data_IF_902844036256
#
_entry.id   IF_902844036256
#
_cell.length_a   1.000
_cell.length_b   1.000
_cell.length_c   1.000
_cell.angle_alpha   90.00
_cell.angle_beta   90.00
_cell.angle_gamma   90.00
#
_symmetry.space_group_name_H-M   'P 1'
#
loop_
_entity.id
_entity.type
_entity.pdbx_description
1 polymer ?
#
# COMPACT_ATOMS: atom_id res chain seq x y z
N UNK A 1 2.19 -5.34 -6.03
CA UNK A 1 0.79 -5.73 -4.86
C UNK A 1 -0.20 -6.35 -5.42
N UNK A 2 -0.78 -5.87 -7.09
CA UNK A 2 -1.58 -6.01 -7.88
C UNK A 2 -1.57 -8.09 -7.96
N UNK A 3 -0.94 -8.61 -8.15
CA UNK A 3 -0.85 -9.69 -8.12
C UNK A 3 -0.73 -10.32 -7.10
N UNK A 4 0.06 -10.12 -6.00
CA UNK A 4 -0.29 -11.11 -4.60
C UNK A 4 -2.38 -10.94 -4.26
N UNK A 5 -2.91 -9.80 -4.53
CA UNK A 5 -4.14 -9.27 -4.39
C UNK A 5 -5.02 -10.52 -5.36
N UNK A 6 -4.53 -10.24 -6.71
CA UNK A 6 -5.40 -10.80 -7.38
C UNK A 6 -5.47 -12.73 -7.23
N UNK A 7 -4.15 -13.36 -6.80
CA UNK A 7 -3.53 -14.73 -6.52
C UNK A 7 -4.86 -14.63 -5.16
N UNK A 8 -4.79 -13.71 -4.26
CA UNK A 8 -5.47 -13.96 -2.76
C UNK A 8 -7.08 -14.34 -3.20
N UNK A 9 -7.44 -13.57 -4.49
CA UNK A 9 -8.90 -13.02 -4.61
C UNK A 9 -9.40 -14.14 -5.39
N UNK A 10 -8.54 -15.39 -6.06
CA UNK A 10 -9.26 -16.42 -7.19
C UNK A 10 -8.70 -17.24 -5.96
N UNK A 11 -8.23 -17.49 -4.84
CA UNK A 11 -7.31 -18.48 -4.59
C UNK A 11 -6.56 -19.14 -4.67
N UNK A 12 -5.46 -18.81 -5.84
CA UNK A 12 -4.36 -19.26 -6.55
C UNK A 12 -2.90 -18.59 -5.79
N UNK A 13 -2.29 -19.36 -6.17
CA UNK A 13 -0.60 -18.71 -5.90
C UNK A 13 -0.18 -17.56 -7.18
N UNK A 14 0.59 -16.87 -6.92
CA UNK A 14 1.01 -15.99 -7.82
C UNK A 14 1.75 -17.01 -9.15
N UNK A 15 2.53 -18.33 -8.92
CA UNK A 15 2.85 -19.17 -9.75
C UNK A 15 1.81 -19.59 -10.92
N UNK A 16 0.64 -19.76 -10.04
CA UNK A 16 -0.42 -20.13 -10.90
C UNK A 16 -0.57 -19.38 -11.65
N UNK A 17 -1.04 -18.07 -11.42
CA UNK A 17 -0.99 -17.08 -12.18
C UNK A 17 -0.38 -17.28 -13.11
N UNK A 18 0.87 -16.88 -13.02
CA UNK A 18 2.19 -16.63 -14.34
C UNK A 18 2.32 -18.06 -15.01
N UNK A 19 1.45 -18.87 -14.77
CA UNK A 19 1.97 -20.12 -15.37
C UNK A 19 0.23 -20.82 -16.31
N UNK A 20 -0.81 -20.50 -15.43
CA UNK A 20 -2.21 -20.51 -16.22
C UNK A 20 -2.75 -19.11 -17.34
N UNK A 21 -2.73 -18.28 -16.65
CA UNK A 21 -2.93 -17.20 -17.24
C UNK A 21 -2.21 -16.13 -18.43
N UNK A 22 -2.80 -15.84 -19.57
CA UNK A 22 -2.12 -14.87 -20.40
C UNK A 22 -2.00 -13.45 -20.30
N UNK A 23 -1.27 -12.41 -20.81
CA UNK A 23 -0.88 -11.44 -20.75
C UNK A 23 -2.31 -11.29 -20.98
N UNK A 24 -3.20 -11.23 -21.50
CA UNK A 24 -4.41 -10.37 -22.12
C UNK A 24 -5.45 -10.43 -20.61
N UNK A 25 -5.42 -11.59 -20.54
CA UNK A 25 -6.11 -12.15 -19.48
C UNK A 25 -5.94 -11.31 -17.81
N UNK A 26 -4.41 -11.57 -17.78
CA UNK A 26 -3.86 -10.53 -16.56
C UNK A 26 -4.05 -9.07 -17.28
N UNK A 27 -4.38 -8.35 -18.03
CA UNK A 27 -4.67 -7.51 -18.67
C UNK A 27 -5.67 -6.56 -18.28
N UNK A 28 -6.56 -7.81 -18.35
CA UNK A 28 -8.28 -7.26 -18.53
C UNK A 28 -8.11 -7.24 -16.94
N UNK A 29 -7.49 -8.11 -16.33
CA UNK A 29 -7.55 -8.47 -14.58
C UNK A 29 -7.30 -6.88 -14.35
N UNK A 30 -6.27 -6.34 -14.64
CA UNK A 30 -5.60 -4.74 -14.29
C UNK A 30 -6.59 -3.74 -14.63
N UNK A 31 -7.35 -3.71 -15.74
CA UNK A 31 -8.57 -2.82 -16.22
C UNK A 31 -9.56 -3.00 -15.31
N UNK A 32 -10.06 -4.35 -14.99
CA UNK A 32 -11.17 -4.63 -13.75
C UNK A 32 -10.84 -4.17 -12.46
N UNK A 33 -9.67 -4.46 -12.57
CA UNK A 33 -9.33 -3.48 -10.41
C UNK A 33 -8.77 -2.33 -10.83
N UNK A 34 -9.15 -1.54 -11.76
CA UNK A 34 -8.63 -0.10 -11.93
C UNK A 34 -10.09 0.97 -12.05
N UNK A 35 -10.67 0.45 -12.94
CA UNK A 35 -12.32 1.09 -13.50
C UNK A 35 -13.36 0.28 -12.98
N UNK A 36 -13.66 -0.62 -12.85
CA UNK A 36 -15.04 -1.45 -12.68
C UNK A 36 -15.07 -1.63 -11.17
N UNK A 37 -13.84 -2.57 -10.39
CA UNK A 37 -13.89 -3.31 -9.53
C UNK A 37 -12.93 -3.74 -8.93
N UNK A 38 -12.12 -2.50 -7.91
CA UNK A 38 -11.10 -2.74 -6.85
C UNK A 38 -11.11 -4.41 -6.20
N UNK A 39 -9.83 -4.72 -6.05
CA UNK A 39 -9.61 -6.05 -5.60
C UNK A 39 -9.42 -5.90 -4.13
N UNK A 40 -10.22 -6.62 -3.44
CA UNK A 40 -10.66 -6.68 -1.85
C UNK A 40 -9.24 -6.29 -1.23
N UNK A 41 -9.26 -4.88 -0.37
CA UNK A 41 -8.48 -4.72 0.75
C UNK A 41 -9.07 -4.06 1.97
N UNK A 42 -9.69 -5.20 2.57
CA UNK A 42 -10.29 -4.95 3.49
C UNK A 42 -10.00 -3.88 4.81
N UNK A 43 -8.57 -4.21 5.29
CA UNK A 43 -7.40 -3.52 6.51
C UNK A 43 -7.49 -2.05 5.56
N UNK A 44 -7.31 -1.50 4.61
CA UNK A 44 -7.42 -0.19 3.93
C UNK A 44 -8.67 0.61 4.02
N UNK A 45 -9.85 -0.24 3.70
CA UNK A 45 -11.23 0.15 3.84
C UNK A 45 -11.72 0.45 5.33
N UNK A 46 -10.98 -0.43 5.84
CA UNK A 46 -11.49 -0.46 7.47
C UNK A 46 -10.83 0.82 7.92
N UNK A 47 -9.28 1.02 7.94
CA UNK A 47 -8.97 1.97 7.97
C UNK A 47 -9.22 3.39 7.69
N UNK A 48 -9.68 3.40 6.20
CA UNK A 48 -10.32 5.02 5.84
C UNK A 48 -11.49 5.04 6.91
N UNK A 49 -12.40 4.04 7.16
CA UNK A 49 -13.84 4.07 8.16
C UNK A 49 -13.29 4.69 9.23
N UNK A 50 -12.30 4.18 10.21
CA UNK A 50 -11.57 4.79 11.52
C UNK A 50 -11.23 5.76 11.12
N UNK A 51 -10.81 6.30 10.57
CA UNK A 51 -9.89 6.84 10.03
C UNK A 51 -11.04 8.80 10.06
N UNK A 52 -11.94 8.29 9.73
CA UNK A 52 -12.79 8.94 8.96
C UNK A 52 -14.09 8.90 10.63
N UNK A 53 -14.08 7.88 10.54
CA UNK A 53 -14.78 8.17 11.90
C UNK A 53 -14.15 9.45 13.47
N UNK A 54 -13.00 8.83 13.79
CA UNK A 54 -12.38 9.44 14.48
C UNK A 54 -11.81 11.27 14.40
N UNK A 55 -11.94 11.78 13.23
CA UNK A 55 -11.42 13.17 12.24
C UNK A 55 -12.31 14.00 12.71
N UNK A 56 -13.87 13.90 13.59
CA UNK A 56 -14.21 14.89 14.33
C UNK A 56 -14.11 15.08 15.87
N UNK A 57 -13.15 13.93 16.37
CA UNK A 57 -12.85 14.02 18.04
C UNK A 57 -11.53 14.32 17.90
N UNK A 58 -10.70 14.18 16.59
CA UNK A 58 -9.23 14.63 16.82
C UNK A 58 -8.79 16.69 16.69
N UNK A 59 -7.73 16.39 17.24
CA UNK A 59 -7.28 18.10 17.12
C UNK A 59 -6.75 18.49 15.96
N UNK A 60 -7.00 19.18 15.36
CA UNK A 60 -6.95 20.07 13.99
C UNK A 60 -5.49 19.29 13.44
N UNK A 61 -5.31 18.85 12.23
CA UNK A 61 -3.78 18.26 12.18
C UNK A 61 -3.66 16.43 12.85
N UNK A 62 -4.28 15.90 13.43
CA UNK A 62 -3.77 14.88 14.31
C UNK A 62 -5.00 13.69 13.82
N UNK A 63 -5.82 14.13 12.59
CA UNK A 63 -6.32 13.30 12.44
C UNK A 63 -5.64 12.02 12.17
N UNK A 64 -5.93 10.74 12.94
CA UNK A 64 -5.33 9.56 12.34
C UNK A 64 -5.02 8.93 11.04
N UNK A 65 -3.86 8.27 10.30
CA UNK A 65 -4.21 7.92 8.76
C UNK A 65 -4.74 6.63 9.29
N UNK A 66 -5.01 6.21 7.87
CA UNK A 66 -5.61 5.10 7.50
C UNK A 66 -5.00 3.92 7.49
N UNK A 67 -3.28 4.31 7.10
CA UNK A 67 -2.46 3.34 7.35
C UNK A 67 -1.83 3.17 8.64
N UNK A 68 -2.38 4.01 9.66
CA UNK A 68 -2.35 3.51 11.16
C UNK A 68 -2.74 2.20 11.50
N UNK A 69 -4.06 1.71 10.75
CA UNK A 69 -4.93 0.67 11.66
C UNK A 69 -4.55 -0.61 11.23
N UNK A 70 -3.78 -0.41 9.81
CA UNK A 70 -3.67 -2.02 9.39
C UNK A 70 -2.04 -1.97 10.22
N UNK A 71 -2.08 -3.86 10.42
CA UNK A 71 -1.11 -4.09 11.19
C UNK A 71 -0.02 -4.78 10.35
N UNK A 72 0.72 -3.74 10.09
CA UNK A 72 2.04 -3.86 9.19
C UNK A 72 3.11 -3.51 9.96
N UNK A 73 3.94 -4.33 9.84
CA UNK A 73 5.16 -4.20 10.69
C UNK A 73 6.30 -3.07 9.55
N UNK A 74 7.06 -2.24 10.38
CA UNK A 74 7.68 -1.58 9.61
C UNK A 74 8.63 -1.92 8.95
N UNK A 75 9.31 -1.91 7.90
CA UNK A 75 10.50 -2.63 7.22
C UNK A 75 12.11 -2.66 7.97
N UNK A 76 12.96 -3.01 8.02
CA UNK A 76 14.21 -3.01 8.68
C UNK A 76 14.67 -2.00 7.99
N UNK A 77 15.28 -1.05 8.74
CA UNK A 77 15.94 0.57 7.76
C UNK A 77 17.69 -0.48 8.17
N UNK A 78 18.47 -0.40 7.23
CA UNK A 78 19.98 -1.10 7.03
C UNK A 78 20.42 0.58 7.21
N UNK A 79 21.72 0.34 8.16
CA UNK A 79 22.29 0.97 8.82
C UNK A 79 22.95 2.20 7.82
N UNK A 80 22.93 1.79 6.37
CA UNK A 80 23.08 2.71 4.99
C UNK A 80 22.20 3.43 4.69
N UNK A 81 21.43 2.63 4.83
CA UNK A 81 19.69 3.78 4.33
C UNK A 81 20.59 4.63 5.19
N UNK A 82 19.96 4.89 6.68
CA UNK A 82 20.06 5.90 7.66
C UNK A 82 21.12 6.79 6.99
N UNK A 83 22.90 6.41 6.67
CA UNK A 83 23.25 7.29 6.34
C UNK A 83 23.03 8.50 5.23
N UNK A 84 22.94 7.52 3.98
CA UNK A 84 22.31 7.86 3.04
C UNK A 84 21.62 9.29 3.02
N UNK A 85 20.27 8.58 4.05
CA UNK A 85 19.15 9.91 4.50
C UNK A 85 19.86 10.88 4.91
N UNK A 86 20.57 10.90 5.99
CA UNK A 86 21.51 11.82 6.30
C UNK A 86 22.18 12.94 4.94
N UNK A 87 23.01 12.03 4.44
CA UNK A 87 23.63 12.67 3.45
C UNK A 87 22.50 13.47 2.87
N UNK A 88 21.63 13.34 2.32
CA UNK A 88 20.74 13.85 1.36
C UNK A 88 19.84 14.94 2.28
N UNK A 89 19.88 14.81 3.66
CA UNK A 89 19.18 16.18 4.68
C UNK A 89 20.17 17.29 4.64
N UNK A 90 21.76 16.49 4.72
CA UNK A 90 22.71 17.80 4.75
C UNK A 90 22.53 18.61 3.70
N UNK A 91 22.53 17.88 2.45
CA UNK A 91 22.71 18.78 1.35
C UNK A 91 21.41 19.58 0.54
N UNK A 92 20.53 19.10 1.41
CA UNK A 92 19.25 20.19 1.12
C UNK A 92 19.23 21.36 1.88
N UNK A 93 20.36 21.19 2.96
CA UNK A 93 20.02 22.53 4.45
C UNK A 93 20.92 23.04 3.25
N UNK A 94 22.33 22.86 3.11
CA UNK A 94 23.08 23.50 2.32
C UNK A 94 22.76 24.23 1.40
N UNK A 95 21.40 23.92 0.44
CA UNK A 95 20.87 24.43 -1.00
C UNK A 95 19.87 25.10 -0.91
N UNK A 96 19.59 25.52 0.94
CA UNK A 96 18.09 26.69 1.17
C UNK A 96 19.06 27.85 2.24
#
# INVERSE_FOLDING_TARGET
>A
MFLFRLAATLGMTVRDIETRMDSRELSEWLAVHRYFMPLPDSWRQTGVLASAALAPYSKRGQAPSSSEFVPAETPPKHPLQVRDDLARLAAALEAS
#
